data_IF_317094296336
#
_entry.id   IF_317094296336
#
_cell.length_a   1.000
_cell.length_b   1.000
_cell.length_c   1.000
_cell.angle_alpha   90.00
_cell.angle_beta   90.00
_cell.angle_gamma   90.00
#
_symmetry.space_group_name_H-M   'P 1'
#
loop_
_entity.id
_entity.type
_entity.pdbx_description
1 polymer ?
#
# COMPACT_ATOMS: atom_id res chain seq x y z
N UNK A 1 -0.92 6.10 18.82
CA UNK A 1 -0.02 5.95 18.14
C UNK A 1 0.19 7.31 17.11
N UNK A 2 1.20 8.43 16.80
CA UNK A 2 1.34 9.30 15.94
C UNK A 2 1.48 8.78 14.41
N UNK A 3 0.55 8.87 13.68
CA UNK A 3 0.73 8.65 11.95
C UNK A 3 1.84 9.25 11.33
N UNK A 4 2.03 10.90 11.85
CA UNK A 4 3.62 11.15 11.14
C UNK A 4 4.94 10.66 12.13
N UNK A 5 4.86 10.18 12.95
CA UNK A 5 5.93 9.14 13.51
C UNK A 5 5.72 7.57 12.63
N UNK A 6 5.16 7.17 12.38
CA UNK A 6 4.77 5.94 11.12
C UNK A 6 5.39 6.23 10.32
N UNK A 7 4.87 7.46 9.68
CA UNK A 7 5.54 7.69 8.15
C UNK A 7 6.87 8.22 8.51
N UNK A 8 7.27 8.75 9.81
CA UNK A 8 8.77 8.73 9.76
C UNK A 8 9.84 7.77 9.98
N UNK A 9 9.53 6.90 10.67
CA UNK A 9 10.07 5.58 11.18
C UNK A 9 10.00 4.94 9.99
N UNK A 10 8.70 4.75 9.33
CA UNK A 10 9.02 3.81 7.75
C UNK A 10 9.76 3.90 6.85
N UNK A 11 9.94 5.09 6.76
CA UNK A 11 10.94 5.73 5.93
C UNK A 11 12.55 5.60 6.13
N UNK A 12 12.83 5.98 7.19
CA UNK A 12 14.54 5.93 7.83
C UNK A 12 14.80 4.33 8.23
N UNK A 13 13.51 3.52 8.72
CA UNK A 13 13.95 1.74 8.23
C UNK A 13 14.05 1.44 7.28
N UNK A 14 13.68 1.97 6.11
CA UNK A 14 13.81 1.61 4.46
C UNK A 14 15.66 2.58 3.81
N UNK A 15 15.81 3.51 4.78
CA UNK A 15 17.17 3.88 4.67
C UNK A 15 17.75 2.67 4.91
N UNK A 16 17.61 2.09 6.05
CA UNK A 16 18.53 1.58 6.70
C UNK A 16 18.44 0.08 6.44
N UNK A 17 17.20 -0.46 5.40
CA UNK A 17 17.43 -1.71 4.65
C UNK A 17 16.21 -2.55 5.72
N UNK A 18 15.81 -2.30 6.91
CA UNK A 18 14.70 -3.09 7.42
C UNK A 18 13.34 -3.59 7.08
N UNK A 19 13.23 -4.27 5.97
CA UNK A 19 12.10 -4.35 4.95
C UNK A 19 11.17 -4.64 5.95
N UNK A 20 11.13 -5.50 7.24
CA UNK A 20 9.93 -6.19 7.83
C UNK A 20 9.68 -5.01 8.78
N UNK A 21 10.20 -3.97 9.06
CA UNK A 21 9.82 -2.91 10.44
C UNK A 21 9.27 -1.66 9.73
N UNK A 22 9.83 -1.73 8.37
CA UNK A 22 9.11 -0.42 7.06
C UNK A 22 8.01 -0.73 6.66
N UNK A 23 7.13 -2.39 6.47
CA UNK A 23 6.33 -2.22 6.47
C UNK A 23 5.22 -2.24 7.55
N UNK A 24 6.04 -3.14 8.64
CA UNK A 24 5.05 -2.47 10.15
C UNK A 24 4.35 -0.87 10.55
N UNK A 25 5.72 -0.46 10.05
CA UNK A 25 5.28 1.02 9.97
C UNK A 25 4.59 2.20 8.89
N UNK A 26 4.83 1.40 7.92
CA UNK A 26 3.79 1.65 7.26
C UNK A 26 2.27 1.56 7.06
N UNK A 27 1.54 0.07 8.16
CA UNK A 27 0.72 -0.57 7.85
C UNK A 27 -0.12 0.69 9.30
N UNK A 28 1.28 0.58 10.29
CA UNK A 28 0.83 1.35 11.19
C UNK A 28 0.10 3.14 11.47
N UNK A 29 0.66 3.84 10.56
CA UNK A 29 0.07 4.89 9.43
C UNK A 29 -0.75 4.66 8.90
N UNK A 30 -1.36 4.04 8.08
CA UNK A 30 -2.30 3.26 7.32
C UNK A 30 -3.38 3.21 8.86
N UNK A 31 -3.51 1.98 9.85
CA UNK A 31 -4.40 1.83 10.84
C UNK A 31 -4.40 3.18 11.98
N UNK A 32 -3.73 4.18 12.41
CA UNK A 32 -3.58 5.19 13.13
C UNK A 32 -4.78 6.35 12.06
N UNK A 33 -4.23 6.34 10.59
CA UNK A 33 -5.25 7.12 10.13
C UNK A 33 -7.09 6.48 9.88
N UNK A 34 -6.88 5.71 10.16
CA UNK A 34 -8.52 4.81 9.66
C UNK A 34 -8.86 4.71 11.21
N UNK A 35 -8.37 5.06 12.29
CA UNK A 35 -9.25 5.06 13.34
C UNK A 35 -9.74 6.43 13.72
N UNK A 36 -9.06 7.19 12.94
CA UNK A 36 -9.53 8.64 12.74
C UNK A 36 -10.76 8.89 11.87
N UNK A 37 -10.99 8.24 10.82
CA UNK A 37 -11.80 8.22 9.84
C UNK A 37 -12.93 7.37 10.15
N UNK A 38 -12.59 6.30 10.60
CA UNK A 38 -13.97 5.30 10.90
C UNK A 38 -13.54 4.84 12.30
N UNK A 39 -13.65 5.50 13.36
CA UNK A 39 -13.99 4.60 14.71
C UNK A 39 -14.83 4.29 15.39
N UNK A 40 -15.72 4.02 14.43
CA UNK A 40 -16.64 3.20 14.80
C UNK A 40 -16.27 1.50 14.60
N UNK A 41 -15.19 1.28 13.32
CA UNK A 41 -15.10 0.57 12.65
C UNK A 41 -14.65 -0.50 13.83
N UNK A 42 -14.52 -1.75 13.31
CA UNK A 42 -13.72 -2.72 13.96
C UNK A 42 -11.86 -2.62 13.66
N UNK A 43 -11.05 -2.99 13.85
CA UNK A 43 -9.50 -2.82 13.60
C UNK A 43 -9.57 -3.25 12.17
N UNK A 44 -9.98 -4.43 11.44
CA UNK A 44 -10.20 -5.04 10.18
C UNK A 44 -10.78 -4.49 9.36
N UNK A 45 -12.10 -3.98 9.84
CA UNK A 45 -12.85 -3.32 8.84
C UNK A 45 -12.63 -1.99 8.57
N UNK A 46 -12.22 -1.36 9.45
CA UNK A 46 -11.57 0.52 9.67
C UNK A 46 -10.40 0.47 9.01
N UNK A 47 -9.40 -0.74 8.44
CA UNK A 47 -8.18 -0.53 7.73
C UNK A 47 -8.71 -0.77 6.16
N UNK A 48 -9.12 -1.87 6.01
CA UNK A 48 -9.22 -2.60 4.87
C UNK A 48 -10.51 -1.46 3.93
N UNK A 49 -11.35 -0.56 4.63
CA UNK A 49 -12.15 0.32 4.30
C UNK A 49 -11.50 1.53 4.01
N UNK A 50 -10.53 2.00 4.72
CA UNK A 50 -9.01 2.96 4.16
C UNK A 50 -9.14 2.80 3.01
N UNK A 51 -8.35 1.46 2.70
CA UNK A 51 -7.33 1.45 1.47
C UNK A 51 -8.06 1.43 0.28
N UNK A 52 -9.43 0.61 0.25
CA UNK A 52 -10.63 0.77 -0.74
C UNK A 52 -10.60 2.09 -1.13
N UNK A 53 -11.09 2.80 -0.02
CA UNK A 53 -11.41 4.16 -0.38
C UNK A 53 -10.43 4.92 -1.13
N UNK A 54 -9.24 4.37 -0.62
CA UNK A 54 -8.17 5.54 -1.35
C UNK A 54 -7.20 4.72 -2.48
N UNK A 55 -7.97 3.40 -3.18
CA UNK A 55 -7.40 3.13 -4.26
C UNK A 55 -6.72 3.28 -5.54
N UNK A 56 -7.65 5.36 -5.77
CA UNK A 56 -7.12 5.77 -6.32
C UNK A 56 -5.59 6.25 -5.73
N UNK A 57 -5.28 6.12 -4.63
CA UNK A 57 -3.76 6.74 -4.21
C UNK A 57 -2.97 5.05 -4.52
N UNK A 58 -3.19 4.21 -3.71
CA UNK A 58 -2.34 2.75 -3.27
C UNK A 58 -2.26 2.47 -4.96
N UNK A 59 -3.38 2.49 -6.24
CA UNK A 59 -3.05 1.75 -6.99
C UNK A 59 -1.44 2.51 -7.63
N UNK A 60 -2.13 4.20 -8.45
CA UNK A 60 -0.36 3.93 -8.94
C UNK A 60 0.75 4.28 -8.01
N UNK A 61 0.81 4.17 -6.70
CA UNK A 61 1.91 4.59 -5.80
C UNK A 61 2.30 2.71 -5.55
N UNK A 62 1.55 1.99 -5.87
CA UNK A 62 2.22 0.83 -5.17
C UNK A 62 2.21 -0.57 -6.15
N UNK A 63 0.62 -0.40 -7.00
CA UNK A 63 0.76 -1.51 -7.63
C UNK A 63 -0.05 -0.92 -9.59
N UNK A 64 0.99 -0.11 -9.99
CA UNK A 64 0.61 1.06 -10.58
C UNK A 64 -0.16 -0.69 -12.34
N UNK A 65 -1.16 -0.83 -13.06
CA UNK A 65 -1.52 -1.29 -13.66
C UNK A 65 -2.43 -1.92 -13.69
N UNK A 66 -3.27 -2.17 -11.99
CA UNK A 66 -4.10 -2.58 -12.16
C UNK A 66 -5.36 -2.41 -11.38
N UNK A 67 -6.45 -2.77 -12.23
CA UNK A 67 -7.81 -2.41 -11.22
C UNK A 67 -8.35 -3.11 -9.64
N UNK A 68 -7.44 -2.38 -8.79
CA UNK A 68 -7.96 -2.67 -7.84
C UNK A 68 -9.08 -2.94 -6.93
N UNK A 69 -9.88 -2.68 -7.42
CA UNK A 69 -11.78 -2.63 -7.39
C UNK A 69 -11.91 -3.77 -7.94
N UNK A 70 -11.68 -4.02 -9.21
CA UNK A 70 -12.54 -5.78 -9.55
C UNK A 70 -11.12 -6.40 -8.93
N UNK A 71 -10.06 -6.36 -9.32
CA UNK A 71 -9.24 -7.79 -9.15
C UNK A 71 -9.31 -8.46 -7.93
N UNK A 72 -9.51 -9.64 -7.80
CA UNK A 72 -9.76 -10.71 -6.54
C UNK A 72 -8.53 -11.33 -6.83
N UNK A 73 -7.47 -12.03 -5.75
CA UNK A 73 -6.69 -12.42 -5.67
C UNK A 73 -6.74 -13.84 -4.90
N UNK A 74 -6.21 -14.82 -5.84
CA UNK A 74 -5.83 -16.31 -5.00
C UNK A 74 -5.21 -16.49 -4.40
N UNK A 75 -5.89 -16.18 -3.04
CA UNK A 75 -5.69 -16.89 -1.74
C UNK A 75 -6.35 -16.21 -0.86
N UNK A 76 -6.03 -17.74 0.26
CA UNK A 76 -6.49 -17.78 1.51
C UNK A 76 -6.41 -16.36 2.52
N UNK A 77 -7.10 -15.53 2.98
CA UNK A 77 -7.23 -15.15 3.61
C UNK A 77 -8.36 -14.77 4.71
N UNK A 78 -7.65 -14.84 6.64
CA UNK A 78 -8.91 -14.97 7.06
C UNK A 78 -10.12 -13.99 7.51
N UNK A 79 -11.46 -14.07 7.30
CA UNK A 79 -12.64 -13.24 7.01
C UNK A 79 -12.47 -12.03 6.21
N UNK A 80 -12.15 -12.40 4.87
CA UNK A 80 -12.24 -11.31 3.61
C UNK A 80 -13.63 -10.24 4.57
N UNK A 81 -13.01 -8.67 3.79
CA UNK A 81 -14.03 -7.33 4.08
C UNK A 81 -14.27 -7.12 2.33
N UNK A 82 -13.98 -7.83 1.37
CA UNK A 82 -14.02 -7.31 0.09
C UNK A 82 -15.34 -7.98 -0.36
N UNK A 83 -16.39 -7.12 -0.89
CA UNK A 83 -17.57 -7.79 -1.60
C UNK A 83 -17.23 -9.10 -2.22
N UNK A 84 -18.37 -9.75 -2.04
CA UNK A 84 -18.56 -11.56 -2.72
C UNK A 84 -18.03 -12.45 -1.51
N UNK A 85 -17.20 -12.02 -0.38
CA UNK A 85 -16.23 -12.44 0.50
C UNK A 85 -15.12 -13.68 -0.33
N UNK A 86 -14.42 -12.85 -1.74
CA UNK A 86 -13.41 -13.14 -2.06
C UNK A 86 -12.29 -12.22 -1.85
N UNK A 87 -10.89 -12.18 -1.19
CA UNK A 87 -10.08 -11.17 -1.14
C UNK A 87 -9.83 -10.22 -2.02
N UNK A 88 -9.09 -9.13 -1.79
CA UNK A 88 -8.94 -8.26 -2.61
C UNK A 88 -7.56 -7.41 -2.07
N UNK A 89 -6.83 -6.34 -3.06
CA UNK A 89 -5.51 -6.28 -2.44
C UNK A 89 -5.50 -5.72 -0.98
N UNK A 90 -6.38 -4.61 -0.51
CA UNK A 90 -6.53 -4.58 1.09
C UNK A 90 -7.08 -5.82 2.16
N UNK A 91 -7.68 -6.77 1.48
CA UNK A 91 -7.69 -8.36 2.76
C UNK A 91 -6.31 -8.69 2.73
N UNK A 92 -5.36 -8.81 1.91
CA UNK A 92 -4.32 -9.41 1.34
C UNK A 92 -3.07 -8.52 2.37
N UNK A 93 -3.21 -7.04 2.24
CA UNK A 93 -2.37 -6.20 2.95
C UNK A 93 -2.93 -6.65 4.10
N UNK A 94 -4.29 -6.49 4.78
CA UNK A 94 -4.33 -6.71 5.93
C UNK A 94 -4.07 -8.08 6.86
N UNK A 95 -4.74 -9.41 5.82
CA UNK A 95 -4.62 -10.19 6.61
C UNK A 95 -3.45 -10.92 6.24
N UNK A 96 -2.34 -11.29 5.87
CA UNK A 96 -1.33 -11.27 5.73
C UNK A 96 0.15 -10.32 6.27
N UNK A 97 -0.12 -9.41 5.45
CA UNK A 97 1.13 -8.70 5.79
C UNK A 97 0.93 -7.94 7.53
N UNK A 98 -0.02 -6.91 7.64
CA UNK A 98 -0.39 -5.87 8.42
C UNK A 98 -0.47 -7.27 10.06
N UNK A 99 -0.62 -8.06 9.58
CA UNK A 99 -1.01 -9.19 11.14
C UNK A 99 -0.25 -10.10 11.18
N UNK A 100 0.85 -10.36 10.36
CA UNK A 100 1.93 -11.42 10.77
C UNK A 100 3.30 -10.24 11.48
N UNK A 101 3.45 -8.84 10.61
CA UNK A 101 4.38 -8.21 11.45
C UNK A 101 3.69 -7.70 12.28
N UNK A 102 2.51 -7.20 12.38
CA UNK A 102 1.96 -6.83 13.93
C UNK A 102 2.27 -7.60 14.73
N UNK A 103 2.18 -9.22 14.75
CA UNK A 103 2.40 -10.08 16.15
C UNK A 103 3.26 -10.84 16.00
N UNK A 104 4.41 -10.35 15.08
CA UNK A 104 5.66 -11.36 15.08
C UNK A 104 5.85 -11.74 14.65
N UNK A 105 5.13 -12.64 13.85
CA UNK A 105 5.13 -13.99 13.09
C UNK A 105 5.63 -13.86 11.84
N UNK A 106 6.05 -15.12 11.37
CA UNK A 106 6.80 -15.20 10.09
C UNK A 106 6.10 -15.01 9.21
N UNK A 107 6.62 -14.19 8.05
CA UNK A 107 5.52 -14.38 6.92
C UNK A 107 5.31 -15.34 6.64
N UNK A 108 4.29 -15.91 5.84
CA UNK A 108 4.10 -17.10 4.96
C UNK A 108 4.66 -17.49 4.02
N UNK A 109 5.11 -18.44 3.84
CA UNK A 109 5.57 -18.72 2.02
C UNK A 109 5.54 -18.19 1.27
N UNK A 110 5.60 -17.23 -0.24
CA UNK A 110 5.39 -17.00 -1.33
C UNK A 110 4.76 -15.52 -0.75
N UNK A 111 4.48 -14.62 0.57
CA UNK A 111 4.12 -13.71 0.50
C UNK A 111 5.58 -12.39 0.40
N UNK A 112 6.65 -12.98 0.65
CA UNK A 112 7.71 -12.11 0.82
C UNK A 112 7.71 -10.67 -0.28
N UNK A 113 8.61 -9.71 0.07
CA UNK A 113 7.94 -8.57 -0.73
C UNK A 113 9.25 -8.66 -1.94
N UNK A 114 8.96 -8.11 -2.99
CA UNK A 114 9.73 -8.25 -4.10
C UNK A 114 10.46 -6.88 -3.95
N UNK A 115 11.77 -6.80 -4.03
CA UNK A 115 12.99 -5.68 -4.25
C UNK A 115 12.87 -4.96 -5.41
N UNK A 116 11.71 -3.61 -5.66
CA UNK A 116 12.04 -3.51 -6.66
C UNK A 116 12.10 -1.63 -6.68
N UNK A 117 11.80 -0.95 -5.54
CA UNK A 117 11.80 0.30 -4.60
C UNK A 117 13.11 0.75 -5.10
N UNK A 118 14.23 0.08 -4.62
CA UNK A 118 15.70 0.04 -4.42
C UNK A 118 16.46 -0.54 -5.95
N UNK A 119 15.61 -0.58 -7.04
CA UNK A 119 16.36 -1.14 -8.40
C UNK A 119 16.77 -0.07 -9.10
N UNK A 120 18.13 0.28 -9.54
CA UNK A 120 18.50 1.22 -10.35
C UNK A 120 17.36 1.41 -11.54
N UNK A 121 16.90 2.70 -11.91
CA UNK A 121 16.36 2.76 -13.09
C UNK A 121 17.08 3.52 -13.97
N UNK A 122 17.80 2.65 -15.08
CA UNK A 122 18.18 3.35 -16.42
C UNK A 122 18.30 4.03 -16.85
N UNK A 123 18.57 5.52 -17.81
CA UNK A 123 17.84 6.01 -18.98
C UNK A 123 16.79 5.42 -19.48
N UNK A 124 15.87 6.14 -19.90
CA UNK A 124 14.74 5.77 -20.62
C UNK A 124 14.06 4.61 -20.30
N UNK A 125 14.36 3.99 -19.28
CA UNK A 125 13.69 2.51 -18.63
C UNK A 125 12.62 3.30 -17.75
N UNK A 126 11.41 2.25 -17.95
CA UNK A 126 10.34 2.66 -16.82
C UNK A 126 10.95 1.69 -15.49
N UNK A 127 10.75 2.27 -14.59
CA UNK A 127 10.63 1.92 -12.90
C UNK A 127 9.74 0.65 -13.08
N UNK A 128 10.33 -0.63 -12.42
CA UNK A 128 9.62 -1.86 -12.76
C UNK A 128 8.53 -2.06 -11.19
N UNK A 129 7.32 -2.43 -11.46
CA UNK A 129 6.81 -2.62 -10.46
C UNK A 129 6.29 -4.27 -10.83
N UNK A 130 6.65 -5.69 -10.08
CA UNK A 130 6.57 -6.68 -10.15
C UNK A 130 5.25 -7.17 -9.40
N UNK A 131 4.61 -7.84 -9.89
CA UNK A 131 3.35 -8.69 -8.79
C UNK A 131 3.28 -10.12 -9.10
N UNK A 132 3.71 -11.31 -8.23
CA UNK A 132 3.88 -12.55 -8.62
C UNK A 132 3.09 -13.53 -7.95
N UNK A 133 1.99 -13.65 -8.56
CA UNK A 133 1.04 -14.45 -8.72
C UNK A 133 0.51 -16.14 -8.61
N UNK A 134 0.92 -16.93 -7.39
CA UNK A 134 0.68 -18.17 -7.74
C UNK A 134 -0.65 -18.15 -7.04
N UNK A 135 -1.27 -19.44 -7.24
CA UNK A 135 -2.45 -20.39 -6.06
C UNK A 135 -2.34 -20.37 -5.05
N UNK A 136 -2.74 -19.70 -4.25
CA UNK A 136 -2.79 -19.56 -2.72
C UNK A 136 -1.66 -18.48 -2.24
N UNK A 137 -0.79 -18.04 -3.17
CA UNK A 137 0.07 -16.97 -2.53
C UNK A 137 0.52 -15.88 -3.65
N UNK A 138 0.54 -14.60 -3.14
CA UNK A 138 1.05 -13.40 -3.97
C UNK A 138 2.16 -12.72 -3.29
N UNK A 139 3.27 -12.57 -4.40
CA UNK A 139 4.53 -11.35 -3.83
C UNK A 139 3.87 -10.30 -4.23
N UNK A 140 4.34 -9.19 -3.39
CA UNK A 140 3.92 -8.03 -3.81
C UNK A 140 5.33 -7.18 -4.29
N UNK A 141 5.56 -6.05 -4.86
CA UNK A 141 6.58 -5.12 -5.09
C UNK A 141 6.36 -4.63 -3.48
N UNK A 142 7.47 -3.90 -3.09
CA UNK A 142 8.00 -3.76 -1.87
C UNK A 142 7.50 -2.06 -1.96
N UNK A 143 7.40 -1.65 -3.57
CA UNK A 143 6.83 0.06 -4.09
C UNK A 143 5.29 -0.02 -3.23
N UNK A 144 4.38 -1.05 -2.24
CA UNK A 144 3.38 -1.07 -1.66
C UNK A 144 3.41 -0.43 -0.40
N UNK A 145 4.45 -0.41 -0.17
CA UNK A 145 5.06 0.49 1.53
C UNK A 145 4.69 1.97 1.26
N UNK A 146 5.23 2.36 0.03
CA UNK A 146 5.00 3.60 -0.01
C UNK A 146 3.42 4.16 -0.70
N UNK A 147 2.73 3.49 -1.17
CA UNK A 147 1.67 3.53 -1.38
C UNK A 147 0.61 3.71 0.27
N UNK A 148 1.17 2.76 0.48
CA UNK A 148 0.89 3.04 2.21
C UNK A 148 0.91 4.01 2.61
N UNK A 149 1.95 4.67 2.62
CA UNK A 149 2.64 5.87 3.23
C UNK A 149 1.69 6.98 2.39
N UNK A 150 1.79 6.75 1.21
CA UNK A 150 0.77 7.95 0.39
C UNK A 150 -0.84 8.06 0.80
N UNK A 151 -1.41 7.17 1.44
CA UNK A 151 -2.13 6.50 1.65
C UNK A 151 -2.58 7.73 3.09
N UNK A 152 -1.64 7.14 4.22
CA UNK A 152 -1.51 7.80 5.31
C UNK A 152 -1.16 9.45 4.96
N UNK A 153 -0.47 10.18 4.29
CA UNK A 153 -0.24 11.31 3.85
C UNK A 153 -0.90 12.16 3.54
N UNK A 154 -1.91 11.39 2.60
CA UNK A 154 -2.57 12.46 1.62
C UNK A 154 -3.98 12.32 2.08
N UNK A 155 -4.19 11.57 3.25
CA UNK A 155 -5.47 11.58 3.96
C UNK A 155 -5.82 12.83 5.23
N UNK A 156 -6.77 13.57 4.37
CA UNK A 156 -7.59 14.71 5.01
C UNK A 156 -7.19 14.66 6.61
N UNK A 157 -7.60 13.74 7.17
CA UNK A 157 -7.58 13.48 8.63
C UNK A 157 -6.21 13.57 9.29
N UNK A 158 -5.19 13.75 8.27
CA UNK A 158 -3.55 14.23 8.98
C UNK A 158 -3.46 15.47 8.57
N UNK A 159 -4.24 16.12 7.98
CA UNK A 159 -3.67 17.60 7.63
C UNK A 159 -2.61 18.71 8.71
N UNK A 160 -2.84 18.19 9.82
CA UNK A 160 -1.80 18.90 10.62
C UNK A 160 -0.76 18.16 11.10
N UNK A 161 -0.30 16.82 10.42
CA UNK A 161 0.81 16.15 10.98
C UNK A 161 1.86 17.05 10.25
N UNK A 162 2.88 16.80 11.03
CA UNK A 162 4.45 17.00 10.33
C UNK A 162 5.17 15.73 10.55
N UNK A 163 6.27 15.75 9.57
CA UNK A 163 7.41 15.01 9.88
C UNK A 163 9.03 16.29 9.63
N UNK A 164 10.09 15.80 10.08
CA UNK A 164 11.07 16.59 9.67
C UNK A 164 11.11 17.32 8.29
N UNK A 165 11.52 18.23 8.31
CA UNK A 165 12.17 18.52 6.41
C UNK A 165 13.07 17.51 5.49
N UNK A 166 12.49 17.73 4.55
CA UNK A 166 13.38 16.72 3.58
C UNK A 166 13.17 15.43 3.43
N UNK A 167 11.43 15.08 4.04
CA UNK A 167 11.13 13.42 3.82
C UNK A 167 10.52 13.65 2.55
N UNK A 168 10.16 13.09 1.55
CA UNK A 168 9.49 13.24 0.35
C UNK A 168 9.43 11.73 -0.30
N UNK A 169 8.11 11.25 -1.04
CA UNK A 169 7.89 10.54 -1.88
C UNK A 169 8.02 10.73 -3.18
N UNK A 170 8.50 9.66 -3.46
CA UNK A 170 8.82 9.67 -5.36
C UNK A 170 7.71 9.37 -6.10
N UNK A 171 7.12 10.08 -7.13
CA UNK A 171 5.97 9.01 -7.96
C UNK A 171 6.81 9.16 -9.78
N UNK A 172 6.36 8.07 -10.25
CA UNK A 172 6.47 8.47 -11.87
C UNK A 172 8.16 8.77 -11.76
N UNK A 173 8.74 8.82 -13.21
CA UNK A 173 10.42 9.49 -13.21
C UNK A 173 10.84 10.79 -12.35
N UNK A 174 10.12 11.51 -12.02
CA UNK A 174 10.34 12.95 -11.86
C UNK A 174 9.94 13.81 -10.78
N UNK A 175 8.52 13.24 -10.85
CA UNK A 175 7.96 13.68 -9.87
C UNK A 175 8.51 13.57 -7.87
N UNK A 176 8.66 14.68 -7.18
CA UNK A 176 8.95 14.45 -5.77
C UNK A 176 7.76 15.20 -4.67
N UNK A 177 7.38 14.50 -4.16
CA UNK A 177 6.52 14.81 -3.24
C UNK A 177 6.69 14.70 -1.52
N UNK A 178 6.81 16.01 -1.51
CA UNK A 178 7.36 16.82 -0.15
C UNK A 178 6.75 16.51 1.19
N UNK A 179 6.67 15.45 1.74
CA UNK A 179 5.61 15.03 2.67
C UNK A 179 4.94 16.32 3.12
N UNK A 180 5.55 16.84 3.85
CA UNK A 180 5.31 18.23 5.34
C UNK A 180 4.32 19.06 3.51
N UNK A 181 4.31 19.66 2.54
CA UNK A 181 3.50 19.68 1.62
C UNK A 181 2.22 19.06 1.42
N UNK A 182 2.33 17.90 0.98
CA UNK A 182 1.26 17.25 0.78
C UNK A 182 0.16 16.41 1.99
N UNK A 183 0.56 16.82 3.19
CA UNK A 183 -0.48 16.27 4.22
C UNK A 183 -1.98 16.75 3.75
N UNK A 184 -2.95 15.56 3.92
CA UNK A 184 -4.15 16.25 3.34
C UNK A 184 -5.03 16.48 2.27
N UNK A 185 -3.61 16.42 1.55
CA UNK A 185 -3.76 16.80 -0.44
C UNK A 185 -3.88 15.60 -1.08
N UNK A 186 -5.10 14.11 -0.59
CA UNK A 186 -5.62 13.81 -1.43
C UNK A 186 -6.56 13.99 -2.84
N UNK A 187 -7.11 14.99 -2.46
CA UNK A 187 -7.77 15.37 -4.11
C UNK A 187 -6.84 16.19 -4.96
N UNK A 188 -5.67 16.93 -4.67
CA UNK A 188 -4.54 17.12 -5.87
C UNK A 188 -4.02 15.61 -6.38
N UNK A 189 -3.86 14.64 -5.95
CA UNK A 189 -2.95 13.67 -6.34
C UNK A 189 -3.37 13.18 -7.80
N UNK A 190 -4.92 13.02 -8.03
CA UNK A 190 -5.03 12.61 -9.23
C UNK A 190 -4.37 13.07 -10.20
N UNK A 191 -4.17 14.73 -10.31
CA UNK A 191 -3.59 15.53 -11.41
C UNK A 191 -2.08 15.22 -12.15
N UNK A 192 -1.63 14.92 -10.16
CA UNK A 192 0.09 14.17 -10.34
C UNK A 192 -0.41 12.93 -11.13
N UNK A 193 -1.08 11.62 -10.79
CA UNK A 193 -0.75 10.40 -11.55
C UNK A 193 -1.19 10.46 -13.06
N UNK A 194 -2.73 11.55 -13.50
CA UNK A 194 -2.76 11.81 -14.77
C UNK A 194 -1.21 12.10 -15.83
N UNK A 195 -0.28 12.84 -15.00
CA UNK A 195 0.73 12.90 -15.88
C UNK A 195 1.83 11.44 -16.19
N UNK A 196 2.05 10.92 -15.63
CA UNK A 196 2.17 9.36 -15.98
C UNK A 196 0.91 8.24 -16.25
N UNK A 197 0.34 8.48 -17.41
CA UNK A 197 -0.84 7.37 -17.41
C UNK A 197 -0.17 6.08 -17.88
N UNK A 198 -1.45 5.28 -16.40
CA UNK A 198 -1.01 3.68 -16.46
C UNK A 198 -2.38 3.01 -16.92
N UNK A 199 -1.95 1.88 -17.72
CA UNK A 199 -3.10 0.71 -17.99
C UNK A 199 -3.77 0.43 -16.66
N UNK A 200 -4.98 0.17 -16.74
CA UNK A 200 -5.81 -0.16 -15.84
C UNK A 200 -6.59 -1.37 -15.85
N UNK A 201 -5.97 -2.60 -15.45
CA UNK A 201 -6.52 -3.79 -15.92
C UNK A 201 -7.26 -4.94 -14.92
N UNK A 202 -8.34 -5.41 -14.98
CA UNK A 202 -8.63 -6.28 -14.06
C UNK A 202 -8.57 -7.80 -14.41
N UNK A 203 -7.34 -8.54 -13.58
CA UNK A 203 -6.91 -9.79 -13.89
C UNK A 203 -7.60 -10.65 -13.13
N UNK A 204 -8.24 -11.53 -14.35
CA UNK A 204 -8.99 -12.67 -13.87
C UNK A 204 -8.60 -13.92 -13.22
N UNK A 205 -8.45 -14.05 -12.31
CA UNK A 205 -8.40 -15.05 -11.58
C UNK A 205 -9.15 -16.44 -11.43
N UNK A 206 -10.54 -15.99 -11.76
CA UNK A 206 -11.72 -17.30 -11.86
C UNK A 206 -11.49 -18.51 -11.64
N UNK A 207 -10.59 -18.81 -11.88
CA UNK A 207 -10.39 -20.32 -12.47
C UNK A 207 -9.53 -21.22 -11.18
N UNK A 208 -8.61 -20.16 -10.60
CA UNK A 208 -7.49 -20.40 -9.78
C UNK A 208 -8.29 -20.41 -8.53
N UNK A 209 -9.80 -19.91 -8.33
CA UNK A 209 -10.47 -19.44 -7.03
C UNK A 209 -11.46 -20.53 -6.26
N UNK A 210 -11.44 -21.30 -7.43
CA UNK A 210 -12.25 -22.62 -7.19
C UNK A 210 -11.34 -23.64 -6.55
N UNK A 211 -10.52 -23.91 -5.93
CA UNK A 211 -9.73 -24.53 -5.09
C UNK A 211 -9.53 -24.03 -3.65
N UNK A 212 -9.81 -23.10 -3.55
CA UNK A 212 -9.64 -22.08 -2.62
C UNK A 212 -10.43 -21.84 -1.30
#
# INVERSE_FOLDING_TARGET
>A
MNTGNSVRKAIDDWERGEADAVMLDACNAVDGTARKVYPSLGSNARFTQLLRDNYAILGPMGMPGVNLVETRFPVKVQRPKAPGGKPDLADVIYGIHRCSHGHGEELPDGFELIPDARQPVRPGELRKTTVKVVQGAIQLSDRIIFGLIAVAVLSPANKDRRVPDDYYLTFGATEKLVINEWWGRAADFPAVAAREPMPNMTIDFSEWMKDI
#
